data_IF_687223620898
#
_entry.id   IF_687223620898
#
_cell.length_a   1.000
_cell.length_b   1.000
_cell.length_c   1.000
_cell.angle_alpha   90.00
_cell.angle_beta   90.00
_cell.angle_gamma   90.00
#
_symmetry.space_group_name_H-M   'P 1'
#
loop_
_entity.id
_entity.type
_entity.pdbx_description
1 polymer ?
#
# COMPACT_ATOMS: atom_id res chain seq x y z
N UNK A 1 13.76 -35.30 -18.57
CA UNK A 1 12.68 -34.96 -18.61
C UNK A 1 12.98 -33.39 -17.82
N UNK A 2 13.87 -32.50 -17.95
CA UNK A 2 14.24 -31.69 -17.14
C UNK A 2 14.54 -30.37 -17.88
N UNK A 3 14.32 -30.15 -19.00
CA UNK A 3 14.48 -28.89 -20.19
C UNK A 3 12.86 -28.23 -20.28
N UNK A 4 12.03 -28.34 -19.37
CA UNK A 4 10.48 -27.60 -20.01
C UNK A 4 10.42 -26.64 -18.29
N UNK A 5 11.37 -27.49 -17.56
CA UNK A 5 11.19 -25.93 -16.08
C UNK A 5 11.64 -25.12 -16.48
N UNK A 6 12.84 -25.01 -17.04
CA UNK A 6 13.75 -23.84 -17.66
C UNK A 6 13.49 -22.85 -17.93
N UNK A 7 12.22 -22.90 -18.74
CA UNK A 7 11.59 -22.26 -19.90
C UNK A 7 10.60 -21.65 -19.01
N UNK A 8 10.19 -21.98 -17.80
CA UNK A 8 8.97 -21.52 -16.88
C UNK A 8 9.91 -20.56 -16.12
N UNK A 9 9.68 -19.05 -16.01
CA UNK A 9 9.83 -18.10 -15.13
C UNK A 9 8.49 -18.05 -14.23
N UNK A 10 8.06 -18.72 -13.68
CA UNK A 10 6.58 -18.97 -12.89
C UNK A 10 7.12 -18.11 -11.77
N UNK A 11 8.51 -17.76 -11.28
CA UNK A 11 8.31 -16.24 -10.06
C UNK A 11 8.59 -14.88 -10.82
N UNK A 12 7.42 -14.30 -10.17
CA UNK A 12 7.03 -12.80 -10.75
C UNK A 12 7.81 -11.98 -9.60
N UNK A 13 7.87 -10.73 -10.15
CA UNK A 13 8.25 -9.19 -9.02
C UNK A 13 6.87 -9.28 -8.92
N UNK A 14 6.54 -8.99 -7.66
CA UNK A 14 4.83 -8.68 -7.05
C UNK A 14 5.04 -7.08 -6.68
N UNK A 15 6.06 -6.60 -6.85
CA UNK A 15 5.95 -5.26 -6.77
C UNK A 15 5.62 -4.11 -8.15
N UNK A 16 4.71 -3.20 -7.70
CA UNK A 16 4.03 -1.63 -8.50
C UNK A 16 5.96 -1.78 -9.60
N UNK A 17 6.43 -1.46 -9.21
CA UNK A 17 7.79 -1.43 -9.73
C UNK A 17 8.35 -1.88 -10.78
N UNK A 18 8.27 -2.86 -10.52
CA UNK A 18 8.83 -4.07 -11.37
C UNK A 18 7.15 -4.74 -12.72
N UNK A 19 6.11 -3.76 -12.83
CA UNK A 19 5.03 -4.14 -13.75
C UNK A 19 5.16 -4.33 -14.82
N UNK A 20 6.15 -3.32 -14.97
CA UNK A 20 6.16 -3.25 -16.79
C UNK A 20 8.10 -2.71 -17.82
N UNK A 21 8.58 -4.17 -17.99
CA UNK A 21 7.99 -5.04 -18.53
C UNK A 21 8.15 -6.11 -16.81
N UNK A 22 7.26 -7.00 -16.92
CA UNK A 22 7.00 -7.70 -15.78
C UNK A 22 8.79 -8.37 -15.16
N UNK A 23 9.26 -8.61 -14.37
CA UNK A 23 10.00 -9.19 -13.81
C UNK A 23 9.96 -10.53 -13.54
N UNK A 24 10.58 -11.84 -14.30
CA UNK A 24 10.47 -13.14 -13.99
C UNK A 24 11.32 -13.99 -13.61
N UNK A 25 11.47 -14.58 -12.85
CA UNK A 25 12.65 -15.73 -12.42
C UNK A 25 12.13 -16.84 -12.37
N UNK A 26 13.26 -18.14 -12.87
CA UNK A 26 13.49 -19.18 -12.66
C UNK A 26 13.18 -20.06 -11.66
N UNK A 27 13.83 -19.39 -10.75
CA UNK A 27 14.30 -20.05 -9.14
C UNK A 27 13.31 -19.07 -8.45
N UNK A 28 12.99 -19.06 -7.10
CA UNK A 28 12.64 -19.16 -6.24
C UNK A 28 13.61 -18.09 -5.19
N UNK A 29 15.02 -18.39 -5.07
CA UNK A 29 15.63 -17.72 -4.54
C UNK A 29 16.52 -16.61 -5.17
N UNK A 30 16.28 -16.55 -6.48
CA UNK A 30 16.98 -15.44 -7.84
C UNK A 30 15.53 -14.44 -7.10
N UNK A 31 14.24 -14.84 -7.23
CA UNK A 31 12.93 -13.81 -7.02
C UNK A 31 13.49 -13.13 -5.57
N UNK A 32 13.45 -14.07 -4.26
CA UNK A 32 13.50 -13.85 -3.28
C UNK A 32 15.11 -13.01 -2.69
N UNK A 33 15.83 -12.90 -3.74
CA UNK A 33 17.05 -12.10 -3.24
C UNK A 33 16.99 -10.76 -3.91
N UNK A 34 16.43 -10.88 -5.20
CA UNK A 34 15.63 -9.37 -5.65
C UNK A 34 14.40 -8.71 -4.69
N UNK A 35 13.86 -9.35 -4.46
CA UNK A 35 12.89 -8.75 -3.55
C UNK A 35 13.52 -7.85 -2.31
N UNK A 36 14.61 -8.69 -1.38
CA UNK A 36 14.99 -8.44 -0.59
C UNK A 36 16.00 -7.69 -0.66
N UNK A 37 17.28 -7.93 -1.82
CA UNK A 37 18.33 -6.49 -2.47
C UNK A 37 18.09 -5.31 -3.12
N UNK A 38 16.54 -5.31 -3.71
CA UNK A 38 16.44 -4.32 -4.49
C UNK A 38 15.44 -3.31 -3.63
N UNK A 39 13.99 -3.67 -3.31
CA UNK A 39 12.77 -3.42 -2.47
C UNK A 39 13.41 -3.74 -0.85
N UNK A 40 14.15 -3.77 -0.61
CA UNK A 40 14.66 -3.82 0.95
C UNK A 40 14.13 -4.90 1.91
N UNK A 41 14.70 -5.23 3.18
CA UNK A 41 14.61 -6.31 3.71
C UNK A 41 12.80 -5.86 4.09
N UNK A 42 11.94 -5.69 4.01
CA UNK A 42 10.42 -4.75 4.63
C UNK A 42 9.87 -5.08 3.08
N UNK A 43 10.38 -5.25 2.30
CA UNK A 43 9.44 -5.33 1.05
C UNK A 43 8.06 -5.68 0.64
N UNK A 44 7.71 -6.73 1.60
CA UNK A 44 6.34 -7.34 1.96
C UNK A 44 5.62 -6.48 2.60
N UNK A 45 6.01 -5.49 3.10
CA UNK A 45 4.95 -4.26 3.72
C UNK A 45 5.25 -3.12 3.11
N UNK A 46 5.81 -3.29 1.99
CA UNK A 46 6.27 -1.81 1.02
C UNK A 46 4.99 -2.46 -0.38
N UNK A 47 5.31 -3.26 -0.36
CA UNK A 47 4.42 -3.99 -1.71
C UNK A 47 2.64 -3.59 -1.81
N UNK A 48 1.97 -2.73 -2.58
CA UNK A 48 0.98 -2.75 -2.26
C UNK A 48 0.51 -2.04 -1.51
N UNK A 49 0.97 -1.29 -0.71
CA UNK A 49 0.59 -0.32 0.61
C UNK A 49 -1.06 0.13 0.92
N UNK A 50 -1.53 -0.36 1.50
CA UNK A 50 -2.81 0.44 1.77
C UNK A 50 -3.20 1.91 2.39
N UNK A 51 -3.89 2.78 1.60
CA UNK A 51 -3.90 3.79 2.01
C UNK A 51 -4.77 3.98 4.24
N UNK A 52 -3.75 4.97 4.46
CA UNK A 52 -4.65 5.78 5.84
C UNK A 52 -5.17 6.74 5.55
N UNK A 53 -6.14 7.25 6.28
CA UNK A 53 -6.59 8.50 6.26
C UNK A 53 -6.08 9.37 7.98
N UNK A 54 -6.14 10.79 7.34
CA UNK A 54 -5.43 11.26 8.74
C UNK A 54 -6.55 12.60 9.07
N UNK A 55 -6.57 13.51 9.75
CA UNK A 55 -7.30 14.60 10.38
C UNK A 55 -5.88 15.12 11.54
N UNK A 56 -5.19 16.50 11.08
CA UNK A 56 -4.38 17.39 11.57
C UNK A 56 -5.12 18.41 12.25
N UNK A 57 -6.22 18.66 11.81
CA UNK A 57 -7.26 20.17 11.94
C UNK A 57 -7.37 20.27 13.56
N UNK A 58 -7.13 21.21 14.13
CA UNK A 58 -7.55 21.32 15.71
C UNK A 58 -7.40 20.24 16.39
N UNK A 59 -6.68 19.34 15.91
CA UNK A 59 -6.53 18.24 17.07
C UNK A 59 -4.71 18.30 17.85
N UNK A 60 -4.42 18.01 19.09
CA UNK A 60 -3.33 18.25 19.70
C UNK A 60 -1.92 17.05 18.86
N UNK A 61 -2.42 15.74 18.56
CA UNK A 61 -1.67 14.90 17.62
C UNK A 61 -2.56 14.46 16.81
N UNK A 62 -2.18 14.21 15.06
CA UNK A 62 -3.02 14.00 14.11
C UNK A 62 -3.66 12.74 14.55
N UNK A 63 -5.13 12.52 14.14
CA UNK A 63 -5.77 11.46 14.40
C UNK A 63 -5.50 10.84 12.63
N UNK A 64 -5.33 9.24 13.19
CA UNK A 64 -5.54 8.08 12.24
C UNK A 64 -6.92 7.45 11.82
N UNK A 65 -6.84 6.51 10.13
CA UNK A 65 -8.22 6.45 9.78
C UNK A 65 -8.28 5.02 8.97
N UNK A 66 -8.28 3.76 9.33
CA UNK A 66 -8.01 2.78 8.58
C UNK A 66 -9.01 2.82 7.18
N UNK A 67 -10.37 3.53 7.17
CA UNK A 67 -11.17 3.42 6.38
C UNK A 67 -11.54 5.17 6.27
N UNK A 68 -11.67 5.26 4.72
CA UNK A 68 -12.45 6.68 4.38
C UNK A 68 -13.73 7.11 5.05
N UNK A 69 -14.62 6.54 5.30
CA UNK A 69 -15.86 6.66 5.93
C UNK A 69 -15.51 6.95 7.67
N UNK A 70 -14.27 6.59 8.27
CA UNK A 70 -13.91 7.12 9.36
C UNK A 70 -13.38 8.30 9.39
N UNK A 71 -13.00 8.81 8.63
CA UNK A 71 -12.35 10.28 8.11
C UNK A 71 -13.48 11.26 7.60
N UNK A 72 -14.47 10.70 6.98
CA UNK A 72 -15.51 11.22 6.25
C UNK A 72 -16.91 11.68 7.43
N UNK A 73 -16.66 10.49 8.53
CA UNK A 73 -17.71 10.65 9.61
C UNK A 73 -16.89 12.05 10.48
N UNK A 74 -16.06 11.96 11.09
CA UNK A 74 -14.93 12.87 11.67
C UNK A 74 -14.77 14.12 11.07
N UNK A 75 -15.14 14.43 9.89
CA UNK A 75 -14.88 15.63 9.67
C UNK A 75 -16.16 16.03 9.53
N UNK A 76 -17.44 15.33 9.33
CA UNK A 76 -18.88 15.74 9.13
C UNK A 76 -19.33 16.24 11.28
N UNK A 77 -18.58 15.31 12.01
CA UNK A 77 -19.22 15.74 13.01
C UNK A 77 -18.13 16.85 13.80
N UNK A 78 -16.97 16.86 13.54
CA UNK A 78 -16.22 17.82 14.16
C UNK A 78 -15.80 19.39 13.18
N UNK A 79 -15.93 19.30 11.81
CA UNK A 79 -15.36 20.33 11.15
C UNK A 79 -16.64 20.64 10.13
N UNK A 80 -17.60 20.67 10.31
CA UNK A 80 -18.84 21.05 9.29
C UNK A 80 -19.10 22.54 9.15
N UNK A 81 -18.45 23.24 10.08
CA UNK A 81 -17.96 24.76 9.97
C UNK A 81 -16.87 25.15 9.57
N UNK A 82 -16.05 24.14 8.91
CA UNK A 82 -14.75 24.10 8.18
C UNK A 82 -15.28 23.89 7.17
N UNK A 83 -15.63 22.79 6.83
CA UNK A 83 -15.94 22.03 5.40
C UNK A 83 -17.72 22.02 5.48
N UNK A 84 -17.83 22.46 4.13
CA UNK A 84 -18.93 22.23 3.55
C UNK A 84 -19.20 20.40 2.76
N UNK A 85 -20.20 20.12 3.19
CA UNK A 85 -20.78 18.74 2.74
C UNK A 85 -20.06 17.90 1.14
N UNK A 86 -20.12 19.34 0.19
CA UNK A 86 -19.06 19.01 -1.26
C UNK A 86 -18.05 19.45 -1.28
N UNK A 87 -17.46 19.80 -0.14
CA UNK A 87 -15.84 19.58 -0.18
C UNK A 87 -15.30 18.58 0.52
N UNK A 88 -15.89 17.75 1.56
CA UNK A 88 -15.51 16.74 2.28
C UNK A 88 -14.75 15.26 0.67
N UNK A 89 -15.69 14.77 -0.04
CA UNK A 89 -14.63 14.54 -1.10
C UNK A 89 -12.91 14.41 -1.36
N UNK A 90 -12.95 15.92 -1.68
CA UNK A 90 -11.62 16.21 -1.78
C UNK A 90 -10.65 16.30 -0.75
N UNK A 91 -11.22 16.70 0.39
CA UNK A 91 -10.44 16.32 1.86
C UNK A 91 -10.46 14.71 1.72
N UNK A 92 -10.95 14.36 1.43
CA UNK A 92 -10.94 12.63 2.13
C UNK A 92 -9.47 12.06 1.19
N UNK A 93 -9.70 12.36 -0.48
CA UNK A 93 -8.68 12.29 -1.23
C UNK A 93 -7.48 12.99 -0.62
N UNK A 94 -7.33 14.03 -0.31
CA UNK A 94 -5.73 14.54 0.04
C UNK A 94 -5.28 14.36 1.36
N UNK A 95 -6.13 13.83 1.93
CA UNK A 95 -5.54 13.57 3.51
C UNK A 95 -5.74 11.75 3.55
N UNK A 96 -5.23 11.42 2.74
CA UNK A 96 -4.99 9.93 2.29
C UNK A 96 -3.38 9.69 2.03
N UNK A 97 -2.35 8.63 2.93
CA UNK A 97 -1.44 8.99 3.26
C UNK A 97 -1.45 7.02 2.72
N UNK A 98 -0.33 6.60 1.60
CA UNK A 98 0.13 5.12 1.69
C UNK A 98 0.43 4.56 3.31
N UNK A 99 0.34 3.68 4.24
CA UNK A 99 0.59 2.82 5.31
C UNK A 99 1.54 1.69 5.30
N UNK A 100 2.24 1.57 5.73
CA UNK A 100 3.11 0.14 5.96
C UNK A 100 2.30 -0.82 6.44
N UNK A 101 1.97 -1.92 5.77
CA UNK A 101 0.96 -3.35 6.03
C UNK A 101 1.79 -4.14 7.15
N UNK A 102 0.76 -4.43 8.03
CA UNK A 102 1.17 -5.34 9.25
C UNK A 102 2.91 -6.10 8.99
N UNK A 103 3.27 -6.12 9.44
CA UNK A 103 4.74 -7.31 9.34
C UNK A 103 3.72 -8.61 9.44
N UNK A 104 4.33 -9.69 9.10
CA UNK A 104 4.12 -11.28 8.80
C UNK A 104 2.92 -11.45 8.24
N UNK A 105 1.96 -10.45 7.20
CA UNK A 105 0.96 -10.58 6.42
C UNK A 105 1.03 -10.57 5.36
N UNK A 106 0.78 -11.61 4.60
CA UNK A 106 1.22 -11.81 3.20
C UNK A 106 0.41 -10.74 2.38
N UNK A 107 1.44 -10.07 1.50
CA UNK A 107 0.71 -9.02 0.43
C UNK A 107 -0.39 -9.04 -0.43
N UNK A 108 -0.60 -10.50 -0.68
CA UNK A 108 -1.25 -11.23 -1.51
C UNK A 108 -2.40 -12.47 -1.35
N UNK A 109 -2.78 -12.48 -0.14
CA UNK A 109 -3.81 -12.60 0.69
C UNK A 109 -5.09 -12.23 0.92
#
# INVERSE_FOLDING_TARGET
RHHILTSLKPYTCISEECKDPPLLFSKESEWRDHLHSFHGPRWSQEVYRPLQWCCDIGHSAPLYFVKEKGLEEHLVETHSDIFAREQIPTVLNQNSLPSLREPHVCPLC
#
